data_IF_978301046298
#
_entry.id   IF_978301046298
#
_cell.length_a   1.000
_cell.length_b   1.000
_cell.length_c   1.000
_cell.angle_alpha   90.00
_cell.angle_beta   90.00
_cell.angle_gamma   90.00
#
_symmetry.space_group_name_H-M   'P 1'
#
loop_
_entity.id
_entity.type
_entity.pdbx_description
1 polymer ?
#
# COMPACT_ATOMS: atom_id res chain seq x y z
N UNK A 1 -10.26 0.57 7.69
CA UNK A 1 -9.42 0.31 7.23
C UNK A 1 -8.52 -1.41 7.46
N UNK A 2 -7.72 -1.83 6.46
CA UNK A 2 -7.33 -3.32 7.13
C UNK A 2 -6.89 -3.86 8.10
N UNK A 3 -6.57 -2.90 9.14
CA UNK A 3 -5.99 -2.96 10.61
C UNK A 3 -5.40 -1.81 11.22
N UNK A 4 -5.39 -1.69 12.22
CA UNK A 4 -4.44 -0.46 12.67
C UNK A 4 -3.31 -0.90 12.46
N UNK A 5 -2.65 0.62 12.49
CA UNK A 5 -1.33 0.45 12.04
C UNK A 5 -0.24 -0.27 10.75
N UNK A 6 -1.24 -0.19 9.67
CA UNK A 6 -1.41 -0.73 8.24
C UNK A 6 -0.92 0.64 7.21
N UNK A 7 -0.49 0.32 5.81
CA UNK A 7 -0.75 1.50 5.30
C UNK A 7 -1.67 1.95 4.70
N UNK A 8 -2.66 1.57 4.85
CA UNK A 8 -4.43 2.10 4.39
C UNK A 8 -4.66 2.69 5.70
N UNK A 9 -4.17 1.86 6.56
CA UNK A 9 -5.25 3.12 8.10
C UNK A 9 -3.76 4.38 7.86
N UNK A 10 -2.81 4.37 7.92
CA UNK A 10 -2.01 6.02 7.69
C UNK A 10 -2.52 6.68 6.67
N UNK A 11 -3.26 6.10 5.52
CA UNK A 11 -3.25 6.43 4.30
C UNK A 11 -4.40 7.63 5.00
N UNK A 12 -5.65 7.11 5.59
CA UNK A 12 -6.41 7.44 6.10
C UNK A 12 -5.80 8.46 7.06
N UNK A 13 -5.30 8.41 8.22
CA UNK A 13 -4.92 9.42 9.08
C UNK A 13 -4.16 10.50 8.47
N UNK A 14 -3.59 10.40 7.42
CA UNK A 14 -2.93 11.14 6.44
C UNK A 14 -3.65 12.02 5.71
N UNK A 15 -4.46 11.84 5.09
CA UNK A 15 -5.94 12.37 4.90
C UNK A 15 -6.55 13.12 5.10
N UNK A 16 -6.64 12.82 7.00
CA UNK A 16 -7.56 13.90 7.70
C UNK A 16 -6.90 14.69 7.98
N UNK A 17 -5.09 14.48 8.24
CA UNK A 17 -4.56 15.72 8.75
C UNK A 17 -4.46 16.67 7.24
N UNK A 18 -4.30 16.54 6.27
CA UNK A 18 -3.84 17.05 4.75
C UNK A 18 -5.21 18.19 4.27
N UNK A 19 -6.59 16.89 4.80
CA UNK A 19 -7.45 18.08 4.14
C UNK A 19 -8.55 18.68 5.15
N UNK A 20 -7.96 18.46 6.43
CA UNK A 20 -8.42 18.86 7.52
C UNK A 20 -10.17 18.60 8.40
N UNK A 21 -10.38 17.26 7.53
CA UNK A 21 -11.40 16.94 8.08
C UNK A 21 -11.36 15.62 8.96
N UNK A 22 -12.90 15.43 10.01
CA UNK A 22 -12.81 14.33 10.99
C UNK A 22 -13.75 12.78 10.32
N UNK A 23 -12.91 11.77 10.37
CA UNK A 23 -13.04 11.00 9.70
C UNK A 23 -13.12 9.21 10.69
N UNK A 24 -13.97 8.85 11.07
CA UNK A 24 -13.73 7.46 11.82
C UNK A 24 -13.33 6.94 10.91
N UNK A 25 -12.46 6.24 12.07
CA UNK A 25 -11.54 4.97 11.08
C UNK A 25 -11.87 3.76 11.81
N UNK A 26 -12.72 2.77 10.93
CA UNK A 26 -12.99 1.38 11.20
C UNK A 26 -11.91 0.46 10.92
N UNK A 27 -11.20 -0.36 12.09
CA UNK A 27 -10.15 -1.08 11.83
C UNK A 27 -11.03 -2.77 11.24
N UNK A 28 -10.39 -3.02 10.28
CA UNK A 28 -10.87 -4.69 10.35
C UNK A 28 -9.50 -5.59 9.85
N UNK A 29 -9.90 -7.01 10.12
CA UNK A 29 -9.08 -7.84 10.27
C UNK A 29 -8.57 -8.45 8.28
N UNK A 30 -7.96 -7.32 7.77
CA UNK A 30 -7.97 -7.54 6.71
C UNK A 30 -8.43 -6.81 5.23
N UNK A 31 -8.09 -6.56 4.18
CA UNK A 31 -9.14 -5.72 3.29
C UNK A 31 -10.77 -6.45 2.83
N UNK A 32 -10.12 -8.00 2.64
CA UNK A 32 -11.53 -8.16 2.46
C UNK A 32 -13.00 -8.14 3.18
N UNK A 33 -12.77 -8.04 4.48
CA UNK A 33 -14.18 -8.19 5.51
C UNK A 33 -14.39 -6.15 4.82
N UNK A 34 -13.28 -5.56 5.25
CA UNK A 34 -13.42 -3.99 5.23
C UNK A 34 -14.57 -3.70 3.43
N UNK A 35 -13.53 -4.30 2.75
CA UNK A 35 -14.58 -4.18 1.29
C UNK A 35 -15.83 -4.67 0.95
N UNK A 36 -16.36 -5.48 1.64
CA UNK A 36 -17.65 -6.49 1.92
C UNK A 36 -18.70 -5.64 2.72
N UNK A 37 -17.93 -4.90 3.84
CA UNK A 37 -19.05 -3.48 4.42
C UNK A 37 -18.76 -2.24 3.71
N UNK A 38 -17.70 -1.96 3.23
CA UNK A 38 -17.98 -0.80 2.23
C UNK A 38 -18.68 -1.19 0.80
N UNK A 39 -19.15 -2.29 0.13
CA UNK A 39 -19.75 -2.73 -0.55
C UNK A 39 -21.26 -2.50 0.05
N UNK A 40 -21.52 -3.13 0.93
CA UNK A 40 -22.63 -2.68 1.44
C UNK A 40 -23.04 -1.23 2.39
N UNK A 41 -22.50 -0.83 2.40
CA UNK A 41 -22.83 0.69 2.69
C UNK A 41 -22.62 0.74 4.31
N UNK A 42 -21.88 -0.13 4.84
CA UNK A 42 -21.56 0.00 6.17
C UNK A 42 -20.66 1.43 7.03
N UNK A 43 -19.18 1.24 5.89
CA UNK A 43 -18.61 2.28 5.61
C UNK A 43 -18.77 2.89 4.44
N UNK A 44 -17.98 4.54 4.18
CA UNK A 44 -18.18 5.19 2.99
C UNK A 44 -17.32 5.58 1.72
N UNK A 45 -16.10 4.95 2.75
CA UNK A 45 -14.90 5.07 1.99
C UNK A 45 -13.54 4.47 2.65
N UNK A 46 -12.59 3.90 1.61
CA UNK A 46 -11.72 2.92 2.21
C UNK A 46 -10.68 3.26 1.03
N UNK A 47 -9.64 3.68 2.04
CA UNK A 47 -7.98 3.86 1.13
C UNK A 47 -7.78 2.35 1.38
N UNK A 48 -7.29 1.51 -0.29
CA UNK A 48 -7.01 0.12 -0.19
C UNK A 48 -5.45 0.19 -1.44
N UNK A 49 -5.25 -1.39 -1.08
CA UNK A 49 -4.42 -1.53 -2.17
C UNK A 49 -4.79 -2.11 -3.75
N UNK A 50 -4.24 -1.40 -4.80
CA UNK A 50 -5.14 -1.84 -5.78
C UNK A 50 -5.42 -3.37 -6.08
N UNK A 51 -4.60 -4.35 -5.46
CA UNK A 51 -4.89 -5.76 -6.11
C UNK A 51 -6.14 -6.05 -5.36
N UNK A 52 -6.05 -5.72 -4.33
CA UNK A 52 -7.45 -6.26 -3.89
C UNK A 52 -8.79 -5.27 -4.01
N UNK A 53 -8.51 -3.97 -4.28
CA UNK A 53 -10.01 -3.44 -4.89
C UNK A 53 -10.13 -3.12 -5.84
N UNK A 54 -9.34 -3.50 -6.98
CA UNK A 54 -9.38 -3.07 -8.46
C UNK A 54 -10.45 -4.03 -8.83
N UNK A 55 -10.10 -5.34 -8.79
CA UNK A 55 -11.48 -6.17 -9.28
C UNK A 55 -13.23 -5.79 -9.28
N UNK A 56 -13.36 -4.78 -7.72
CA UNK A 56 -14.64 -4.45 -7.26
C UNK A 56 -14.71 -3.48 -8.12
N UNK A 57 -13.57 -2.32 -8.35
CA UNK A 57 -13.80 -1.26 -9.24
C UNK A 57 -14.39 -1.63 -10.84
N UNK A 58 -13.84 -2.50 -11.55
CA UNK A 58 -13.60 -2.95 -12.89
C UNK A 58 -14.93 -4.27 -12.87
N UNK A 59 -15.96 -4.72 -11.86
CA UNK A 59 -17.49 -4.92 -11.86
C UNK A 59 -18.12 -4.04 -10.84
N UNK A 60 -17.80 -2.88 -11.00
CA UNK A 60 -18.67 -1.85 -11.45
C UNK A 60 -19.35 -2.10 -9.85
N UNK A 61 -18.96 -2.44 -8.62
CA UNK A 61 -19.08 -2.84 -7.28
C UNK A 61 -18.56 -1.40 -6.77
N UNK A 62 -17.41 -0.56 -6.48
CA UNK A 62 -16.85 -0.10 -6.27
C UNK A 62 -16.60 0.84 -6.93
N UNK A 63 -16.46 2.61 -6.80
CA UNK A 63 -15.73 3.70 -7.26
C UNK A 63 -14.73 3.75 -6.99
N UNK A 64 -13.77 4.03 -7.90
CA UNK A 64 -12.12 4.78 -7.73
C UNK A 64 -12.44 5.87 -7.89
N UNK A 65 -11.63 6.89 -6.76
CA UNK A 65 -11.53 8.26 -7.12
C UNK A 65 -10.32 8.82 -7.13
N UNK A 66 -9.14 8.17 -7.01
CA UNK A 66 -7.86 8.77 -7.27
C UNK A 66 -6.54 7.44 -6.66
N UNK A 67 -5.53 7.61 -7.22
CA UNK A 67 -4.78 7.08 -6.45
C UNK A 67 -3.84 7.83 -5.60
N UNK A 68 -3.29 7.26 -4.76
CA UNK A 68 -2.67 7.63 -3.44
C UNK A 68 -0.84 8.24 -3.79
N UNK A 69 -0.77 7.68 -4.61
CA UNK A 69 1.06 7.83 -5.35
C UNK A 69 1.12 8.97 -5.97
N UNK A 70 2.45 9.51 -6.40
CA UNK A 70 2.79 10.87 -6.80
C UNK A 70 2.50 10.69 -8.46
N UNK A 71 2.41 9.40 -8.84
CA UNK A 71 2.12 8.70 -10.47
C UNK A 71 0.80 8.05 -10.57
N UNK A 72 0.09 9.02 -11.71
CA UNK A 72 -1.00 7.70 -11.87
C UNK A 72 -0.32 6.44 -11.89
N UNK A 73 -1.22 5.59 -11.45
CA UNK A 73 -1.62 3.77 -12.18
C UNK A 73 -1.48 3.70 -13.33
N UNK A 74 -0.57 2.71 -13.90
CA UNK A 74 -0.36 2.58 -15.42
C UNK A 74 -1.58 1.42 -15.48
N UNK A 75 -2.18 0.65 -14.65
CA UNK A 75 -2.93 -0.05 -14.34
C UNK A 75 -4.74 0.84 -14.37
N UNK A 76 -4.87 1.93 -14.36
CA UNK A 76 -6.34 2.88 -14.08
C UNK A 76 -5.51 4.26 -14.23
N UNK A 77 -5.00 4.30 -15.65
CA UNK A 77 -4.38 5.92 -16.36
C UNK A 77 -5.26 6.77 -16.32
N UNK A 78 -6.81 6.78 -16.10
CA UNK A 78 -7.97 7.81 -16.25
C UNK A 78 -8.55 7.75 -14.54
N UNK A 79 -7.40 7.51 -13.37
CA UNK A 79 -7.35 7.87 -12.20
C UNK A 79 -6.49 9.08 -11.63
N UNK A 80 -7.00 10.06 -11.13
CA UNK A 80 -6.38 11.28 -11.18
C UNK A 80 -5.60 10.63 -10.05
N UNK A 81 -4.14 11.14 -9.77
CA UNK A 81 -3.82 10.94 -8.18
C UNK A 81 -4.26 12.10 -7.09
N UNK A 82 -4.31 11.58 -5.58
CA UNK A 82 -4.19 12.48 -4.54
C UNK A 82 -3.71 14.10 -4.97
N UNK A 83 -2.47 13.94 -5.64
CA UNK A 83 -1.28 15.33 -5.88
C UNK A 83 -2.47 16.15 -6.97
N UNK A 84 -2.95 15.55 -7.97
CA UNK A 84 -4.02 15.98 -8.86
C UNK A 84 -5.49 16.56 -8.34
N UNK A 85 -5.69 15.83 -7.48
CA UNK A 85 -6.86 16.45 -6.42
C UNK A 85 -6.92 17.34 -5.41
N UNK A 86 -5.98 18.19 -5.30
CA UNK A 86 -5.92 18.89 -4.58
C UNK A 86 -4.61 18.94 -3.12
N UNK A 87 -4.32 17.86 -2.81
CA UNK A 87 -3.51 17.34 -1.66
C UNK A 87 -2.27 16.94 -2.28
N UNK A 88 -1.34 18.18 -2.78
CA UNK A 88 0.33 18.06 -3.54
C UNK A 88 1.21 17.43 -2.67
N UNK A 89 0.97 17.14 -1.09
CA UNK A 89 1.69 16.52 -0.04
C UNK A 89 1.46 15.35 0.04
N UNK A 90 0.57 14.60 -0.76
CA UNK A 90 0.13 13.20 -0.03
C UNK A 90 0.65 12.52 -1.53
N UNK A 91 1.36 11.79 -0.98
CA UNK A 91 2.41 10.78 -2.04
C UNK A 91 2.53 9.25 -0.95
N UNK A 92 1.76 8.27 -0.72
CA UNK A 92 1.70 7.11 -0.10
C UNK A 92 1.64 5.88 -0.87
N UNK A 93 2.47 4.84 -0.51
CA UNK A 93 2.73 3.69 -1.83
C UNK A 93 3.06 2.51 -0.41
N UNK A 94 1.88 1.55 -0.56
CA UNK A 94 2.16 0.43 -0.02
C UNK A 94 3.16 -0.23 -1.02
N UNK A 95 4.06 -0.94 -0.09
CA UNK A 95 4.93 -1.84 -0.13
C UNK A 95 5.02 -3.13 0.42
N UNK A 96 5.13 -4.31 -0.18
CA UNK A 96 5.29 -5.96 0.16
C UNK A 96 7.10 -6.12 -0.13
N UNK A 97 7.57 -6.96 1.14
CA UNK A 97 9.12 -7.84 0.84
C UNK A 97 8.93 -8.79 1.73
N UNK A 98 10.51 -9.33 1.56
CA UNK A 98 10.85 -10.54 1.99
C UNK A 98 11.37 -10.46 3.08
N UNK A 99 11.45 -10.88 4.07
CA UNK A 99 12.26 -10.56 5.39
C UNK A 99 12.39 -12.15 5.76
N UNK A 100 14.39 -12.02 5.99
CA UNK A 100 14.39 -13.42 6.93
C UNK A 100 14.96 -12.96 8.62
N UNK A 101 14.74 -13.83 9.38
CA UNK A 101 14.91 -13.88 11.11
C UNK A 101 16.39 -13.27 10.91
N UNK A 102 16.94 -12.68 12.09
CA UNK A 102 18.03 -12.08 12.36
C UNK A 102 18.65 -13.26 12.70
N UNK A 103 20.20 -13.08 12.22
CA UNK A 103 21.39 -13.92 12.08
C UNK A 103 21.37 -14.88 11.24
N UNK A 104 20.50 -14.80 10.27
CA UNK A 104 20.20 -15.67 8.77
C UNK A 104 21.69 -15.55 8.14
N UNK A 105 22.80 -16.76 7.50
CA UNK A 105 23.83 -16.40 7.25
C UNK A 105 23.49 -15.67 6.34
N UNK A 106 25.27 -14.60 5.68
CA UNK A 106 24.80 -13.56 4.57
C UNK A 106 24.51 -14.25 3.41
N UNK A 107 25.55 -15.47 3.47
CA UNK A 107 25.61 -16.65 1.94
C UNK A 107 23.61 -16.70 1.50
N UNK A 108 22.73 -17.38 2.60
CA UNK A 108 21.59 -17.89 2.56
C UNK A 108 20.55 -16.60 2.01
N UNK A 109 20.80 -15.33 2.79
CA UNK A 109 20.28 -13.96 2.27
C UNK A 109 20.64 -13.81 0.86
N UNK A 110 21.71 -13.81 0.86
CA UNK A 110 22.27 -13.52 -0.94
C UNK A 110 21.20 -14.97 -2.15
N UNK A 111 21.31 -15.89 -1.68
CA UNK A 111 20.90 -16.97 -2.70
C UNK A 111 19.29 -16.90 -3.07
N UNK A 112 18.69 -16.13 -1.74
CA UNK A 112 17.51 -15.94 -1.54
C UNK A 112 17.08 -15.15 -2.29
N UNK A 113 18.00 -13.96 -2.09
CA UNK A 113 17.52 -12.67 -3.22
C UNK A 113 18.15 -12.86 -4.52
N UNK A 114 19.20 -13.40 -5.11
CA UNK A 114 19.17 -13.82 -6.49
C UNK A 114 18.14 -14.91 -6.82
N UNK A 115 17.34 -15.51 -6.29
CA UNK A 115 15.97 -16.61 -6.69
C UNK A 115 14.88 -15.69 -6.52
N UNK A 116 14.47 -14.72 -5.70
CA UNK A 116 13.33 -13.48 -5.86
C UNK A 116 13.42 -13.14 -7.34
N UNK A 117 14.94 -12.08 -7.15
CA UNK A 117 14.85 -11.19 -8.24
C UNK A 117 14.77 -12.07 -9.52
N UNK A 118 15.40 -13.39 -10.10
CA UNK A 118 15.13 -14.43 -10.85
C UNK A 118 14.03 -14.63 -11.10
N UNK A 119 12.91 -14.51 -10.16
CA UNK A 119 11.66 -14.86 -10.37
C UNK A 119 10.64 -13.98 -10.49
N UNK A 120 11.35 -12.60 -10.33
CA UNK A 120 10.74 -11.41 -10.60
C UNK A 120 10.57 -11.08 -12.02
N UNK A 121 11.86 -11.80 -12.74
CA UNK A 121 11.92 -11.06 -14.24
C UNK A 121 11.14 -12.59 -14.99
N UNK A 122 10.65 -13.08 -14.47
CA UNK A 122 9.55 -14.22 -15.05
C UNK A 122 8.42 -13.61 -16.16
N UNK A 123 8.05 -13.76 -17.22
CA UNK A 123 7.33 -13.37 -17.79
C UNK A 123 5.72 -13.23 -16.77
N UNK A 124 5.39 -14.73 -17.19
CA UNK A 124 3.99 -14.77 -16.21
C UNK A 124 3.80 -13.96 -14.91
N UNK A 125 5.19 -14.42 -14.32
CA UNK A 125 5.15 -13.18 -12.65
C UNK A 125 5.11 -11.93 -13.32
N UNK A 126 5.75 -11.49 -13.88
CA UNK A 126 5.72 -9.80 -14.28
C UNK A 126 3.89 -10.15 -15.02
N UNK A 127 3.44 -10.67 -15.67
CA UNK A 127 2.22 -10.45 -16.61
C UNK A 127 1.35 -10.65 -15.28
N UNK A 128 1.11 -11.01 -14.20
CA UNK A 128 0.38 -11.46 -13.06
C UNK A 128 0.54 -10.40 -11.54
N UNK A 129 1.79 -9.53 -11.63
CA UNK A 129 1.59 -8.08 -11.20
C UNK A 129 1.07 -7.55 -11.62
N UNK A 130 1.13 -7.20 -12.90
CA UNK A 130 0.07 -5.97 -14.15
C UNK A 130 -0.95 -6.47 -14.01
N UNK A 131 -1.22 -7.27 -14.20
CA UNK A 131 -2.62 -7.41 -13.59
C UNK A 131 -3.50 -6.92 -12.33
N UNK A 132 -2.51 -7.56 -11.78
CA UNK A 132 -2.93 -6.66 -9.83
C UNK A 132 -2.38 -5.34 -9.54
N UNK A 133 -2.60 -4.65 -10.89
CA UNK A 133 -1.67 -3.29 -10.77
C UNK A 133 -0.86 -2.95 -9.54
N UNK A 134 0.03 -4.27 -9.26
CA UNK A 134 1.41 -4.47 -8.75
C UNK A 134 2.48 -4.08 -9.32
N UNK A 135 3.60 -3.33 -8.84
CA UNK A 135 5.33 -2.74 -9.43
C UNK A 135 5.85 -4.21 -8.89
N UNK A 136 7.14 -4.51 -9.69
CA UNK A 136 7.68 -5.66 -9.13
C UNK A 136 9.05 -4.76 -8.73
N UNK A 137 9.79 -4.25 -7.63
CA UNK A 137 11.17 -3.40 -7.80
C UNK A 137 12.32 -4.67 -7.10
N UNK A 138 13.51 -4.87 -7.92
CA UNK A 138 14.39 -5.32 -7.43
C UNK A 138 15.31 -4.59 -6.55
N UNK A 139 15.96 -5.08 -5.35
CA UNK A 139 16.87 -4.50 -4.25
C UNK A 139 17.71 -5.70 -3.83
N UNK A 140 19.16 -5.04 -3.91
CA UNK A 140 19.37 -5.83 -2.89
C UNK A 140 19.27 -5.76 -1.72
N UNK A 141 19.66 -6.83 -0.39
CA UNK A 141 19.32 -6.80 0.87
C UNK A 141 19.66 -5.28 1.69
N UNK A 142 20.66 -4.76 1.18
CA UNK A 142 21.44 -3.58 2.11
C UNK A 142 20.13 -2.29 1.51
N UNK A 143 20.10 -2.38 0.16
CA UNK A 143 19.15 -0.84 -0.27
C UNK A 143 17.72 -1.42 0.36
N UNK A 144 17.66 -2.32 0.54
CA UNK A 144 15.69 -2.73 1.51
C UNK A 144 16.09 -2.62 2.68
N UNK A 145 17.37 -2.86 3.48
CA UNK A 145 17.38 -1.96 4.32
C UNK A 145 17.30 -0.99 5.00
N UNK A 146 17.67 0.00 3.70
CA UNK A 146 18.11 1.27 3.70
C UNK A 146 16.47 1.94 3.58
N UNK A 147 15.95 1.20 3.13
CA UNK A 147 14.53 1.87 2.32
C UNK A 147 13.63 1.78 3.64
N UNK A 148 13.63 0.40 4.00
CA UNK A 148 12.27 0.33 5.68
C UNK A 148 13.41 1.04 6.52
N UNK A 149 14.45 1.39 6.65
CA UNK A 149 14.77 2.57 7.48
C UNK A 149 14.11 3.85 7.15
N UNK A 150 14.12 4.27 5.69
CA UNK A 150 13.72 5.43 5.41
C UNK A 150 12.04 5.58 5.60
N UNK A 151 11.04 4.75 5.50
CA UNK A 151 10.32 4.58 5.79
C UNK A 151 9.66 4.45 7.05
N UNK A 152 10.36 4.31 8.15
CA UNK A 152 10.22 4.03 9.68
C UNK A 152 10.42 5.74 10.21
N UNK A 153 11.52 6.43 9.37
CA UNK A 153 11.41 7.69 10.00
C UNK A 153 10.51 8.55 8.52
N UNK A 154 10.33 8.54 7.64
CA UNK A 154 9.30 9.11 6.96
C UNK A 154 7.54 9.30 7.77
N UNK A 155 7.45 7.90 8.34
CA UNK A 155 5.83 7.33 8.87
C UNK A 155 5.79 8.14 10.39
N UNK A 156 7.11 8.20 10.75
CA UNK A 156 7.02 8.60 12.30
C UNK A 156 5.95 9.62 12.99
N UNK A 157 5.95 10.51 12.02
CA UNK A 157 5.65 11.68 11.89
C UNK A 157 3.80 12.01 11.62
N UNK A 158 3.08 10.88 11.08
CA UNK A 158 1.74 10.71 10.72
C UNK A 158 1.71 10.09 11.76
N UNK A 159 2.24 8.96 12.69
CA UNK A 159 2.19 7.59 13.25
C UNK A 159 1.73 8.48 14.46
N UNK A 160 2.73 9.56 14.85
CA UNK A 160 2.87 10.43 16.34
C UNK A 160 1.37 11.00 16.69
N UNK A 161 0.87 11.95 15.51
CA UNK A 161 -0.24 12.89 14.79
C UNK A 161 -1.19 11.97 15.32
N UNK A 162 -1.23 11.05 14.26
CA UNK A 162 -2.75 10.37 14.51
C UNK A 162 -2.61 9.46 15.58
N UNK A 163 -1.61 9.66 16.95
CA UNK A 163 -2.13 9.03 18.20
C UNK A 163 -1.98 7.44 17.50
N UNK A 164 -1.96 7.34 16.52
CA UNK A 164 -2.39 5.27 16.41
C UNK A 164 -1.69 4.44 16.89
N UNK A 165 -1.96 3.50 17.72
CA UNK A 165 -1.30 2.22 18.46
C UNK A 165 -1.57 0.77 17.48
N UNK A 166 -0.82 -0.24 17.62
CA UNK A 166 -1.15 -1.86 17.36
C UNK A 166 -1.33 -2.60 18.55
N UNK A 167 -2.21 -2.78 18.40
CA UNK A 167 -2.50 -3.77 19.76
C UNK A 167 -2.06 -4.92 19.53
#
# INVERSE_FOLDING_TARGET
SSGSGTSIHMAGELFKQVAGVDILHVPYKGSAPAETDLMGGQVQLMFDNMPAAWPHVQAGKLRALAVTTAERSKTAPDLPTMQESGFPSFDVSSWFGVIAPAGTPADVVNKLNGAIEKALLKPDVQARFKDLGAVSVQTTPAEFGEFMQSEVTNWAKVVKASGATVD
#
